data_IF_861723957387
#
_entry.id   IF_861723957387
#
_cell.length_a   1.000
_cell.length_b   1.000
_cell.length_c   1.000
_cell.angle_alpha   90.00
_cell.angle_beta   90.00
_cell.angle_gamma   90.00
#
_symmetry.space_group_name_H-M   'P 1'
#
loop_
_entity.id
_entity.type
_entity.pdbx_description
1 polymer ?
#
# COMPACT_ATOMS: atom_id res chain seq x y z
N UNK A 1 -8.63 -12.24 30.18
CA UNK A 1 -7.67 -11.22 31.07
C UNK A 1 -6.82 -10.44 30.16
N UNK A 2 -6.40 -9.24 30.77
CA UNK A 2 -5.51 -8.32 30.05
C UNK A 2 -4.45 -9.09 29.37
N UNK A 3 -3.56 -9.56 30.21
CA UNK A 3 -2.31 -10.81 29.90
C UNK A 3 -2.95 -11.70 28.77
N UNK A 4 -3.94 -12.70 28.68
CA UNK A 4 -4.10 -12.81 27.53
C UNK A 4 -4.73 -11.99 26.10
N UNK A 5 -4.74 -10.94 26.05
CA UNK A 5 -5.42 -10.26 25.35
C UNK A 5 -4.61 -9.86 24.33
N UNK A 6 -2.69 -9.69 25.11
CA UNK A 6 -1.90 -8.77 24.80
C UNK A 6 -0.95 -10.16 24.23
N UNK A 7 -0.83 -10.92 24.63
CA UNK A 7 -0.96 -12.57 24.17
C UNK A 7 -1.42 -12.67 22.60
N UNK A 8 -2.31 -12.52 22.51
CA UNK A 8 -3.37 -12.74 21.44
C UNK A 8 -2.60 -12.00 20.55
N UNK A 9 -2.65 -10.51 21.00
CA UNK A 9 -2.61 -9.57 19.97
C UNK A 9 -1.02 -9.67 19.16
N UNK A 10 0.23 -10.03 20.44
CA UNK A 10 1.42 -10.49 19.67
C UNK A 10 1.49 -11.61 18.59
N UNK A 11 0.60 -13.44 18.90
CA UNK A 11 0.17 -14.20 18.26
C UNK A 11 -0.43 -13.33 16.88
N UNK A 12 -1.64 -12.33 17.07
CA UNK A 12 -1.94 -11.92 15.79
C UNK A 12 -1.03 -11.55 14.53
N UNK A 13 0.05 -10.47 15.00
CA UNK A 13 1.13 -10.29 14.22
C UNK A 13 1.56 -10.83 13.96
N UNK A 14 2.27 -11.60 14.65
CA UNK A 14 3.38 -12.50 14.59
C UNK A 14 3.35 -13.71 13.10
N UNK A 15 1.38 -13.86 13.07
CA UNK A 15 1.12 -14.89 11.93
C UNK A 15 0.57 -14.35 11.58
N UNK A 16 -0.07 -12.58 11.54
CA UNK A 16 -0.06 -11.72 10.29
C UNK A 16 1.50 -11.52 9.43
N UNK A 17 2.43 -11.40 10.00
CA UNK A 17 3.49 -11.30 8.83
C UNK A 17 3.70 -12.27 8.54
N UNK A 18 3.78 -13.65 9.23
CA UNK A 18 4.42 -14.73 8.68
C UNK A 18 3.27 -14.87 7.48
N UNK A 19 2.21 -15.05 7.38
CA UNK A 19 1.16 -15.33 6.31
C UNK A 19 1.30 -14.00 4.82
N UNK A 20 1.95 -12.88 5.17
CA UNK A 20 2.02 -12.33 4.45
C UNK A 20 3.68 -12.47 3.45
N UNK A 21 4.50 -13.25 4.35
CA UNK A 21 5.39 -12.96 4.19
C UNK A 21 5.31 -14.76 2.97
N UNK A 22 4.85 -15.62 3.08
CA UNK A 22 4.38 -16.99 2.53
C UNK A 22 3.76 -16.27 1.05
N UNK A 23 3.02 -15.04 0.75
CA UNK A 23 2.94 -15.32 0.01
C UNK A 23 2.98 -14.45 -1.21
N UNK A 24 3.01 -14.74 -2.66
CA UNK A 24 4.05 -14.90 -3.30
C UNK A 24 3.33 -13.08 -4.06
N UNK A 25 4.46 -12.69 -4.73
CA UNK A 25 4.22 -11.41 -5.01
C UNK A 25 3.73 -11.69 -6.97
N UNK A 26 2.27 -10.76 -6.74
CA UNK A 26 2.03 -10.81 -8.43
C UNK A 26 2.15 -9.67 -9.18
N UNK A 27 2.76 -9.06 -10.36
CA UNK A 27 2.98 -8.38 -10.96
C UNK A 27 1.37 -7.22 -10.75
N UNK A 28 1.45 -6.04 -10.56
CA UNK A 28 0.42 -5.24 -10.31
C UNK A 28 -0.66 -5.10 -10.90
N UNK A 29 -0.38 -5.44 -12.65
CA UNK A 29 -1.58 -5.37 -13.53
C UNK A 29 -2.31 -6.58 -14.09
N UNK A 30 -1.50 -7.63 -13.22
CA UNK A 30 -2.22 -9.04 -13.61
C UNK A 30 -2.89 -9.67 -12.04
N UNK A 31 -3.13 -8.85 -10.75
CA UNK A 31 -3.27 -9.29 -9.83
C UNK A 31 -4.62 -9.39 -9.88
N UNK A 32 -5.08 -10.53 -9.00
CA UNK A 32 -6.45 -10.69 -8.76
C UNK A 32 -6.75 -10.62 -7.34
N UNK A 33 -7.27 -9.10 -6.90
CA UNK A 33 -7.75 -8.59 -5.84
C UNK A 33 -8.54 -8.95 -5.07
N UNK A 34 -9.36 -9.24 -3.92
CA UNK A 34 -10.19 -9.87 -3.48
C UNK A 34 -10.89 -8.23 -2.68
N UNK A 35 -12.12 -8.87 -3.10
CA UNK A 35 -13.28 -7.59 -2.78
C UNK A 35 -13.92 -7.61 -1.29
N UNK A 36 -12.47 -7.26 0.07
CA UNK A 36 -12.43 -7.60 1.52
C UNK A 36 -11.20 -7.03 2.19
N UNK A 37 -11.85 -6.91 3.33
CA UNK A 37 -10.97 -6.23 4.34
C UNK A 37 -9.34 -6.58 4.37
N UNK A 38 -8.55 -5.85 4.13
CA UNK A 38 -7.08 -6.36 4.63
C UNK A 38 -5.70 -5.75 4.25
N UNK A 39 -4.80 -6.10 3.98
CA UNK A 39 -3.81 -5.54 3.72
C UNK A 39 -3.20 -5.83 2.23
N UNK A 40 -2.37 -4.59 1.77
CA UNK A 40 -1.51 -4.72 0.43
C UNK A 40 -0.23 -4.31 0.80
N UNK A 41 0.72 -5.26 -0.05
CA UNK A 41 2.10 -5.19 0.02
C UNK A 41 2.38 -4.92 -1.15
N UNK A 42 3.32 -3.76 -1.39
CA UNK A 42 3.64 -3.37 -2.67
C UNK A 42 5.31 -3.21 -2.73
N UNK A 43 5.98 -4.13 -3.90
CA UNK A 43 7.02 -4.12 -4.06
C UNK A 43 7.65 -3.66 -5.79
N UNK A 44 9.13 -2.80 -5.80
CA UNK A 44 9.68 -2.67 -7.30
C UNK A 44 10.04 -3.36 -7.38
N UNK A 45 10.43 -3.86 -8.81
CA UNK A 45 11.72 -4.29 -8.97
C UNK A 45 12.98 -3.96 -8.47
N UNK A 46 13.38 -2.49 -8.82
CA UNK A 46 14.13 -1.88 -8.21
C UNK A 46 14.61 -1.40 -6.85
N UNK A 47 13.27 -0.54 -6.59
CA UNK A 47 13.29 -0.05 -5.21
C UNK A 47 12.98 -0.96 -4.40
N UNK A 48 12.73 -2.23 -4.42
CA UNK A 48 12.13 -3.19 -3.81
C UNK A 48 10.81 -2.69 -2.77
N UNK A 49 10.50 -2.80 -0.95
CA UNK A 49 9.15 -2.80 -0.44
C UNK A 49 9.17 -1.06 -0.43
N UNK A 50 7.95 -1.39 -1.17
CA UNK A 50 8.41 0.70 -1.26
C UNK A 50 6.54 1.36 -0.22
N UNK A 51 5.81 0.28 -0.52
CA UNK A 51 4.07 0.55 0.31
C UNK A 51 3.81 -0.73 1.07
N UNK A 52 3.22 -0.23 2.00
CA UNK A 52 2.20 -1.50 2.65
C UNK A 52 0.97 -0.55 3.46
N UNK A 53 -0.43 -0.72 3.07
CA UNK A 53 -1.35 -0.36 3.71
C UNK A 53 -2.30 -1.40 3.70
N UNK A 54 -3.51 -0.81 4.77
CA UNK A 54 -4.75 -1.50 4.29
C UNK A 54 -5.75 -1.18 4.62
N UNK A 55 -6.98 -1.49 4.47
CA UNK A 55 -8.67 -1.16 4.00
C UNK A 55 -9.60 -1.59 3.90
N UNK A 56 -10.75 -1.28 4.13
CA UNK A 56 -12.23 -1.67 4.68
C UNK A 56 -12.28 -2.66 3.16
N UNK A 57 -11.89 -2.28 2.31
CA UNK A 57 -11.77 -3.05 0.54
C UNK A 57 -10.67 -2.70 0.31
N UNK A 58 -9.73 -3.83 -0.26
CA UNK A 58 -8.77 -3.94 -0.85
C UNK A 58 -8.54 -3.97 -2.07
N UNK A 59 -9.97 -4.43 -2.62
CA UNK A 59 -10.06 -4.44 -4.37
C UNK A 59 -10.35 -2.65 -4.62
N UNK A 60 -11.21 -2.70 -3.93
CA UNK A 60 -11.20 -0.78 -3.76
C UNK A 60 -10.48 -0.13 -4.11
N UNK A 61 -9.23 0.44 -2.88
CA UNK A 61 -7.94 0.35 -2.87
C UNK A 61 -7.13 0.56 -4.20
N UNK A 62 -7.05 -0.74 -4.49
CA UNK A 62 -5.89 -1.47 -5.51
C UNK A 62 -6.71 -0.62 -6.82
N UNK A 63 -8.18 -0.23 -7.30
CA UNK A 63 -8.27 0.06 -8.43
C UNK A 63 -7.98 1.55 -8.32
N UNK A 64 -8.35 2.55 -7.14
CA UNK A 64 -7.36 3.43 -6.86
C UNK A 64 -6.46 3.87 -7.02
N UNK A 65 -5.52 3.04 -6.49
CA UNK A 65 -4.52 3.47 -7.08
C UNK A 65 -3.90 3.28 -8.03
N UNK A 66 -4.54 2.07 -8.97
CA UNK A 66 -3.94 1.65 -10.39
C UNK A 66 -4.63 2.58 -11.35
N UNK A 67 -5.66 3.76 -10.84
CA UNK A 67 -6.03 4.74 -11.68
C UNK A 67 -6.15 6.35 -11.55
N UNK A 68 -5.70 6.74 -10.10
CA UNK A 68 -6.75 7.84 -9.76
C UNK A 68 -5.68 8.58 -8.44
N UNK A 69 -5.34 9.55 -9.37
CA UNK A 69 -4.56 9.95 -8.63
C UNK A 69 -4.24 11.12 -7.50
N UNK A 70 -5.48 11.70 -7.79
CA UNK A 70 -6.13 12.91 -6.02
C UNK A 70 -6.56 11.90 -5.45
N UNK A 71 -6.92 10.57 -5.45
CA UNK A 71 -7.61 9.58 -4.20
C UNK A 71 -6.68 8.40 -3.80
N UNK A 72 -5.49 8.56 -4.32
CA UNK A 72 -4.40 7.69 -4.08
C UNK A 72 -2.95 8.47 -3.77
N UNK A 73 -2.79 8.56 -2.08
CA UNK A 73 -1.30 8.53 -1.35
C UNK A 73 -0.39 7.71 -2.11
N UNK A 74 -0.63 6.73 -2.51
CA UNK A 74 0.84 5.48 -3.23
C UNK A 74 0.74 6.29 -4.85
N UNK A 75 0.39 6.55 -5.65
CA UNK A 75 0.40 7.41 -6.98
C UNK A 75 1.26 9.14 -6.40
N UNK A 76 0.86 9.84 -5.37
CA UNK A 76 1.15 10.69 -5.21
C UNK A 76 2.26 10.55 -4.48
N UNK A 77 2.69 9.68 -4.04
CA UNK A 77 4.31 9.25 -3.52
C UNK A 77 5.28 8.76 -4.03
N UNK A 78 4.78 7.96 -5.30
CA UNK A 78 5.56 7.89 -6.69
C UNK A 78 6.04 8.60 -7.33
N UNK A 79 5.00 9.66 -7.52
CA UNK A 79 5.14 10.81 -8.73
C UNK A 79 6.37 11.47 -7.84
N UNK A 80 6.63 12.50 -6.27
CA UNK A 80 6.59 13.59 -6.07
C UNK A 80 8.22 12.84 -5.14
N UNK A 81 8.45 11.46 -4.77
CA UNK A 81 9.01 11.23 -4.07
C UNK A 81 10.39 10.38 -4.75
N UNK A 82 9.54 9.32 -5.99
CA UNK A 82 10.93 8.66 -6.66
C UNK A 82 10.46 9.37 -8.20
N UNK A 83 9.67 10.19 -8.90
CA UNK A 83 9.95 10.90 -10.26
C UNK A 83 9.90 12.05 -10.49
N UNK A 84 9.86 12.61 -8.70
CA UNK A 84 10.52 14.01 -8.28
C UNK A 84 9.19 14.95 -9.81
N UNK A 85 8.21 14.41 -9.45
CA UNK A 85 7.44 15.40 -9.96
C UNK A 85 6.56 16.13 -8.90
N UNK A 86 5.64 17.27 -9.56
CA UNK A 86 5.63 18.79 -8.82
C UNK A 86 3.80 18.24 -8.95
N UNK A 87 3.13 18.58 -7.69
CA UNK A 87 1.98 18.03 -7.45
C UNK A 87 1.30 19.81 -8.13
N UNK A 88 0.01 19.71 -8.57
CA UNK A 88 -0.52 20.53 -10.06
C UNK A 88 -1.67 20.99 -8.83
N UNK A 89 -2.36 22.03 -8.52
CA UNK A 89 -3.27 22.86 -7.97
C UNK A 89 -4.70 22.92 -9.07
N UNK A 90 -5.70 22.12 -8.29
CA UNK A 90 -6.92 22.08 -9.17
C UNK A 90 -7.99 22.24 -8.02
N UNK A 91 -8.96 23.09 -8.03
CA UNK A 91 -10.03 23.28 -7.37
C UNK A 91 -9.57 23.56 -5.76
N UNK A 92 -8.51 24.02 -5.70
CA UNK A 92 -7.60 24.85 -4.40
C UNK A 92 -7.21 22.73 -3.71
N UNK A 93 -6.83 22.02 -4.18
CA UNK A 93 -6.09 21.14 -4.19
C UNK A 93 -4.97 20.51 -4.66
N UNK A 94 -3.94 20.17 -4.08
CA UNK A 94 -2.43 20.02 -4.56
C UNK A 94 -2.52 18.99 -4.73
N UNK A 95 -3.47 17.95 -5.44
CA UNK A 95 -3.29 16.47 -5.85
C UNK A 95 -3.31 15.66 -7.13
N UNK A 96 -2.94 17.01 -8.49
CA UNK A 96 -2.75 16.42 -9.37
C UNK A 96 -1.66 16.17 -10.22
N UNK A 97 -1.02 15.60 -10.97
CA UNK A 97 -0.37 15.58 -12.04
C UNK A 97 -0.96 15.87 -13.43
N UNK A 98 0.14 16.44 -14.50
CA UNK A 98 -0.36 16.30 -16.00
C UNK A 98 -0.44 14.98 -16.40
N UNK A 99 -1.15 14.57 -17.09
CA UNK A 99 -1.49 13.48 -18.23
C UNK A 99 -0.13 12.65 -18.44
N UNK A 100 0.62 13.00 -18.96
CA UNK A 100 2.15 12.44 -19.18
C UNK A 100 3.10 12.01 -17.92
N UNK A 101 2.71 12.57 -16.88
CA UNK A 101 3.22 12.08 -16.00
C UNK A 101 2.27 10.94 -14.90
N UNK A 102 0.69 10.79 -15.32
CA UNK A 102 0.11 9.85 -14.66
C UNK A 102 0.49 9.05 -15.02
N UNK A 103 0.89 8.92 -16.71
CA UNK A 103 1.51 7.76 -17.55
C UNK A 103 2.97 6.96 -16.97
N UNK A 104 3.65 8.05 -16.56
CA UNK A 104 4.95 7.63 -15.65
C UNK A 104 4.67 6.77 -14.33
N UNK A 105 3.77 7.32 -14.16
CA UNK A 105 3.58 6.41 -12.77
C UNK A 105 2.82 5.01 -13.24
N UNK A 106 2.04 5.20 -13.96
CA UNK A 106 1.08 3.85 -14.76
C UNK A 106 2.66 2.60 -14.68
N UNK A 107 3.25 3.57 -15.51
CA UNK A 107 5.08 2.96 -15.62
C UNK A 107 5.88 2.30 -14.65
N UNK A 108 5.50 3.22 -14.20
CA UNK A 108 6.64 2.58 -12.25
C UNK A 108 5.26 1.17 -12.18
N UNK A 109 4.27 1.38 -11.85
CA UNK A 109 3.39 0.25 -11.41
C UNK A 109 3.66 -0.82 -12.09
N UNK A 110 3.52 -0.62 -13.54
CA UNK A 110 3.92 -2.15 -14.47
C UNK A 110 4.89 -2.72 -13.77
N UNK A 111 6.38 -2.12 -13.47
CA UNK A 111 7.50 -2.82 -12.53
C UNK A 111 6.67 -3.02 -11.24
N UNK A 112 6.00 -3.00 -10.76
CA UNK A 112 5.54 -3.07 -8.92
C UNK A 112 4.97 -4.86 -9.32
N UNK A 113 4.90 -5.45 -8.11
CA UNK A 113 4.44 -6.78 -7.60
C UNK A 113 3.12 -5.87 -6.32
N UNK A 114 2.38 -6.86 -5.95
CA UNK A 114 1.35 -6.57 -4.92
C UNK A 114 0.83 -7.77 -4.27
N UNK A 115 1.22 -8.46 -3.03
CA UNK A 115 0.29 -8.97 -2.15
C UNK A 115 -0.43 -8.48 -1.55
N UNK A 116 -2.07 -9.23 -1.35
CA UNK A 116 -3.32 -8.72 -0.70
C UNK A 116 -3.35 -10.02 -0.25
N UNK A 117 -3.66 -9.53 1.14
CA UNK A 117 -4.45 -10.84 2.52
C UNK A 117 -5.19 -10.23 3.26
N UNK A 118 -6.25 -11.14 2.42
CA UNK A 118 -7.90 -10.89 3.59
C UNK A 118 -7.43 -10.61 5.02
N UNK A 119 -7.89 -9.70 6.06
CA UNK A 119 -7.50 -9.14 6.96
C UNK A 119 -8.68 -9.25 7.61
N UNK A 120 -9.91 -9.70 8.73
CA UNK A 120 -11.17 -9.27 9.22
C UNK A 120 -10.82 -8.70 10.46
N UNK A 121 -9.87 -9.03 10.95
CA UNK A 121 -9.85 -8.24 12.34
C UNK A 121 -7.87 -8.01 12.63
N UNK A 122 -8.00 -6.81 13.29
CA UNK A 122 -6.30 -6.56 13.70
C UNK A 122 -5.48 -5.80 12.51
N UNK A 123 -6.67 -5.34 11.84
CA UNK A 123 -5.58 -4.53 10.20
C UNK A 123 -4.76 -3.87 10.32
N UNK A 124 -5.68 -2.57 11.40
CA UNK A 124 -4.77 -1.26 11.70
C UNK A 124 -3.32 -1.54 12.61
N UNK A 125 -3.56 -2.37 13.49
CA UNK A 125 -2.40 -2.84 14.46
C UNK A 125 -1.47 -3.92 13.64
N UNK A 126 -1.64 -4.84 12.70
CA UNK A 126 -0.56 -5.43 12.08
C UNK A 126 -0.07 -4.28 10.61
N UNK A 127 -1.04 -3.58 9.98
CA UNK A 127 -0.29 -2.60 9.39
C UNK A 127 0.68 -1.41 9.72
N UNK A 128 0.41 -1.04 11.02
CA UNK A 128 1.29 -0.09 11.79
C UNK A 128 2.64 -1.00 11.95
N UNK A 129 2.46 -2.02 12.73
CA UNK A 129 3.66 -3.13 13.23
C UNK A 129 4.27 -3.42 11.81
N UNK A 130 3.68 -3.54 10.61
CA UNK A 130 4.73 -4.08 9.48
C UNK A 130 5.19 -2.87 8.89
N UNK A 131 4.99 -1.58 9.10
CA UNK A 131 5.09 -0.34 8.58
C UNK A 131 6.51 -0.23 9.78
N UNK A 132 6.53 0.02 10.70
CA UNK A 132 7.36 0.42 11.75
C UNK A 132 8.65 -1.14 11.82
N UNK A 133 8.27 -2.07 11.35
CA UNK A 133 9.39 -2.81 11.24
C UNK A 133 10.20 -3.16 9.85
N UNK A 134 9.38 -2.81 9.00
CA UNK A 134 10.33 -2.66 7.32
C UNK A 134 10.06 -1.68 6.72
N UNK A 135 9.54 -0.85 7.44
CA UNK A 135 9.92 0.83 6.84
C UNK A 135 9.99 1.01 5.04
N UNK A 136 8.51 1.16 4.78
CA UNK A 136 8.27 1.42 3.17
C UNK A 136 9.04 2.20 3.01
N UNK A 137 9.40 2.14 1.42
CA UNK A 137 10.12 3.65 1.27
C UNK A 137 9.11 4.68 1.00
N UNK A 138 7.90 4.59 0.59
CA UNK A 138 6.69 5.25 0.53
C UNK A 138 5.63 5.60 1.23
N UNK A 139 5.90 4.77 2.11
CA UNK A 139 5.25 5.56 4.14
C UNK A 139 5.73 6.51 4.90
N UNK A 140 4.88 7.36 4.59
CA UNK A 140 5.34 8.59 5.31
C UNK A 140 4.55 8.61 6.59
N UNK A 141 4.73 9.74 7.53
CA UNK A 141 4.21 9.57 8.88
C UNK A 141 3.09 9.93 8.79
N UNK A 142 2.33 10.66 7.81
CA UNK A 142 1.07 11.30 7.22
C UNK A 142 -0.02 10.51 6.86
N UNK A 143 0.63 8.90 6.01
CA UNK A 143 -0.05 7.85 5.88
C UNK A 143 -0.61 6.92 7.13
N UNK A 144 -0.32 7.56 8.18
CA UNK A 144 -0.11 6.30 9.47
C UNK A 144 -1.09 6.98 10.64
#
# INVERSE_FOLDING_TARGET
TWIKVQDYLGQLLAGGEHALLMLDPIPWFEANIPNNAGLYHVEHGDNGLIYIGESSNIKERYDTHSGTTYFSALRRHIGTDVLEFELHVRNGKKRYFAESEDKEINKYLHNCKIKAMKVNFGRFELEEYLIRKYRPLLNRKENK
#
